data_IF_044685641173
#
_entry.id   IF_044685641173
#
_cell.length_a   1.000
_cell.length_b   1.000
_cell.length_c   1.000
_cell.angle_alpha   90.00
_cell.angle_beta   90.00
_cell.angle_gamma   90.00
#
_symmetry.space_group_name_H-M   'P 1'
#
loop_
_entity.id
_entity.type
_entity.pdbx_description
1 polymer ?
#
# COMPACT_ATOMS: atom_id res chain seq x y z
N UNK A 1 9.88 -5.57 15.07
CA UNK A 1 8.41 -4.97 15.01
C UNK A 1 8.25 -4.00 13.75
N UNK A 2 6.86 -4.29 13.71
CA UNK A 2 6.38 -3.56 12.42
C UNK A 2 6.90 -2.41 12.12
N UNK A 3 7.55 -1.67 11.08
CA UNK A 3 7.99 -0.34 11.32
C UNK A 3 7.49 0.39 10.33
N UNK A 4 5.90 -0.36 10.40
CA UNK A 4 4.89 0.90 9.19
C UNK A 4 3.21 0.30 10.22
N UNK A 5 2.29 1.48 9.73
CA UNK A 5 1.08 1.79 10.77
C UNK A 5 0.32 1.97 9.40
N UNK A 6 -0.69 1.27 9.30
CA UNK A 6 -1.88 1.43 8.13
C UNK A 6 -2.82 2.31 8.76
N UNK A 7 -2.87 3.17 8.14
CA UNK A 7 -4.35 3.91 8.26
C UNK A 7 -5.92 2.81 8.34
N UNK A 8 -6.95 2.99 8.65
CA UNK A 8 -7.86 2.20 8.77
C UNK A 8 -8.82 1.27 7.34
N UNK A 9 -8.87 2.72 6.89
CA UNK A 9 -9.34 2.57 5.55
C UNK A 9 -8.19 1.72 4.48
N UNK A 10 -6.69 1.76 4.75
CA UNK A 10 -5.88 1.55 4.18
C UNK A 10 -5.91 -0.11 4.86
N UNK A 11 -6.09 -0.65 5.45
CA UNK A 11 -5.86 -1.83 6.15
C UNK A 11 -7.59 -2.46 5.21
N UNK A 12 -8.40 -1.76 5.41
CA UNK A 12 -9.98 -2.59 4.66
C UNK A 12 -9.40 -2.73 3.17
N UNK A 13 -8.71 -1.33 2.19
CA UNK A 13 -8.91 -1.63 0.94
C UNK A 13 -7.75 -2.71 0.75
N UNK A 14 -7.01 -3.21 1.50
CA UNK A 14 -6.28 -4.31 1.55
C UNK A 14 -6.50 -5.69 1.55
N UNK A 15 -7.41 -5.71 2.77
CA UNK A 15 -8.37 -6.75 2.93
C UNK A 15 -9.33 -7.11 2.02
N UNK A 16 -10.32 -6.56 1.43
CA UNK A 16 -10.89 -6.24 0.27
C UNK A 16 -9.90 -6.73 -1.00
N UNK A 17 -9.04 -6.12 -1.33
CA UNK A 17 -8.37 -6.76 -2.13
C UNK A 17 -8.03 -7.94 -2.47
N UNK A 18 -7.95 -8.47 -1.02
CA UNK A 18 -7.32 -10.44 -0.90
C UNK A 18 -8.44 -11.08 -0.71
N UNK A 19 -9.39 -10.45 0.24
CA UNK A 19 -10.62 -11.40 -0.46
C UNK A 19 -11.24 -11.41 -1.27
N UNK A 20 -11.32 -10.29 -2.31
CA UNK A 20 -11.56 -10.19 -3.85
C UNK A 20 -10.68 -11.29 -4.53
N UNK A 21 -9.20 -11.54 -4.31
CA UNK A 21 -8.46 -12.12 -5.05
C UNK A 21 -8.76 -13.76 -4.50
N UNK A 22 -8.90 -13.57 -3.22
CA UNK A 22 -9.34 -15.14 -2.63
C UNK A 22 -10.63 -16.06 -3.41
N UNK A 23 -11.24 -15.02 -3.73
CA UNK A 23 -12.76 -15.39 -4.20
C UNK A 23 -12.92 -16.13 -5.56
N UNK A 24 -11.66 -15.82 -6.48
CA UNK A 24 -11.16 -16.10 -7.31
C UNK A 24 -10.36 -17.50 -7.38
N UNK A 25 -9.46 -17.30 -6.50
CA UNK A 25 -8.16 -18.01 -6.81
C UNK A 25 -7.71 -17.93 -5.47
N UNK A 26 -7.93 -18.76 -4.15
CA UNK A 26 -6.31 -18.34 -2.93
C UNK A 26 -5.31 -18.69 -3.62
N UNK A 27 -4.49 -19.20 -4.55
CA UNK A 27 -2.82 -19.19 -5.15
C UNK A 27 -2.76 -17.42 -5.78
N UNK A 28 -3.94 -17.25 -6.00
CA UNK A 28 -3.78 -15.34 -6.59
C UNK A 28 -3.84 -14.88 -5.34
N UNK A 29 -4.79 -14.79 -4.48
CA UNK A 29 -4.85 -13.99 -2.80
C UNK A 29 -2.91 -14.29 -2.66
N UNK A 30 -2.42 -15.53 -2.49
CA UNK A 30 -1.39 -15.55 -1.86
C UNK A 30 -0.01 -15.02 -2.64
N UNK A 31 -0.20 -14.81 -3.90
CA UNK A 31 0.62 -13.62 -4.75
C UNK A 31 0.29 -12.42 -4.61
N UNK A 32 -0.83 -12.02 -4.33
CA UNK A 32 -1.10 -10.90 -3.83
C UNK A 32 -0.44 -10.29 -2.87
N UNK A 33 -0.60 -11.04 -1.51
CA UNK A 33 -0.25 -10.73 -0.04
C UNK A 33 1.38 -10.84 -0.10
N UNK A 34 1.68 -11.72 -0.73
CA UNK A 34 3.57 -11.73 -0.81
C UNK A 34 3.90 -10.64 -1.74
N UNK A 35 3.52 -9.56 -2.86
CA UNK A 35 3.47 -8.77 -3.65
C UNK A 35 4.13 -7.82 -2.44
N UNK A 36 2.58 -7.41 -1.72
CA UNK A 36 2.34 -6.57 -0.76
C UNK A 36 3.21 -6.23 0.36
N UNK A 37 3.64 -7.75 0.78
CA UNK A 37 4.69 -7.58 1.83
C UNK A 37 6.19 -7.38 1.38
N UNK A 38 6.69 -7.86 0.00
CA UNK A 38 7.30 -7.63 -0.71
C UNK A 38 8.08 -6.00 -0.59
N UNK A 39 6.95 -5.60 -1.15
CA UNK A 39 6.66 -3.60 -1.07
C UNK A 39 6.71 -3.04 0.31
N UNK A 40 6.21 -3.59 1.55
CA UNK A 40 6.24 -2.80 2.65
C UNK A 40 7.69 -2.94 3.14
N UNK A 41 8.73 -3.98 2.94
CA UNK A 41 9.96 -4.63 3.12
C UNK A 41 10.61 -3.77 2.63
N UNK A 42 10.45 -3.31 1.75
CA UNK A 42 11.11 -2.46 0.63
C UNK A 42 11.27 -0.88 0.89
N UNK A 43 9.69 -0.40 1.26
CA UNK A 43 9.46 0.62 1.78
C UNK A 43 9.87 1.47 3.13
N UNK A 44 9.96 0.17 4.08
CA UNK A 44 10.55 0.31 5.76
C UNK A 44 12.05 0.62 5.16
N UNK A 45 12.84 -0.36 4.42
CA UNK A 45 14.35 -0.41 4.02
C UNK A 45 14.98 0.78 4.14
N UNK A 46 13.98 1.59 2.55
CA UNK A 46 14.57 2.34 1.76
C UNK A 46 13.06 3.97 1.50
N UNK A 47 12.78 4.29 2.35
CA UNK A 47 11.57 4.76 2.35
C UNK A 47 11.79 6.06 2.10
N UNK A 48 12.69 6.41 1.83
CA UNK A 48 12.89 7.86 0.97
C UNK A 48 13.44 7.80 -0.42
N UNK A 49 13.59 6.23 -0.77
CA UNK A 49 14.41 6.13 -2.30
C UNK A 49 12.80 6.28 -3.38
N UNK A 50 11.85 5.76 -2.86
CA UNK A 50 10.66 5.57 -3.88
C UNK A 50 10.15 6.92 -4.16
N UNK A 51 9.28 7.23 -5.33
CA UNK A 51 8.58 8.58 -5.78
C UNK A 51 8.03 9.08 -4.87
N UNK A 52 7.75 10.65 -4.89
CA UNK A 52 6.86 11.55 -4.06
C UNK A 52 5.83 11.41 -5.07
N UNK A 53 4.82 11.29 -4.55
CA UNK A 53 3.25 11.53 -5.22
C UNK A 53 2.79 13.38 -4.79
N UNK A 54 3.22 13.56 -3.73
CA UNK A 54 3.41 14.94 -3.54
C UNK A 54 4.67 15.35 -2.24
N UNK A 55 4.55 16.59 -1.44
CA UNK A 55 5.27 17.01 -0.91
C UNK A 55 5.45 16.42 0.51
N UNK A 56 4.36 15.48 0.89
CA UNK A 56 4.41 14.58 1.67
C UNK A 56 4.03 13.55 1.67
N UNK A 57 3.84 13.04 0.76
CA UNK A 57 3.51 11.47 0.46
C UNK A 57 4.30 10.65 -1.06
N UNK A 58 4.83 9.87 -0.27
CA UNK A 58 5.13 8.66 -1.53
C UNK A 58 4.31 7.18 -1.93
N UNK A 59 4.66 6.89 -3.03
CA UNK A 59 4.32 5.99 -3.90
C UNK A 59 5.14 4.81 -3.94
N UNK A 60 4.87 3.58 -4.05
CA UNK A 60 5.32 2.27 -4.55
C UNK A 60 4.15 1.37 -5.24
N UNK A 61 4.46 1.55 -6.75
CA UNK A 61 3.82 0.63 -7.67
C UNK A 61 4.03 -1.01 -7.60
N UNK A 62 2.88 -1.91 -7.28
CA UNK A 62 2.84 -2.94 -7.09
C UNK A 62 2.83 -4.13 -8.60
N UNK A 63 4.47 -4.14 -8.89
CA UNK A 63 4.54 -4.62 -10.23
C UNK A 63 3.30 -5.89 -11.14
N UNK A 64 2.92 -6.72 -10.32
CA UNK A 64 2.19 -7.66 -10.87
C UNK A 64 1.06 -7.59 -10.64
N UNK A 65 0.30 -6.42 -10.08
CA UNK A 65 -1.51 -6.09 -9.39
C UNK A 65 -1.51 -4.32 -9.78
N UNK A 66 -2.58 -4.45 -9.88
CA UNK A 66 -3.21 -2.95 -10.55
C UNK A 66 -2.81 -2.25 -9.46
N UNK A 67 -1.95 -2.24 -8.70
CA UNK A 67 -2.49 -1.33 -6.60
C UNK A 67 -1.12 -0.81 -6.62
N UNK A 68 -1.27 0.41 -5.58
CA UNK A 68 -0.16 1.28 -5.47
C UNK A 68 -0.29 1.55 -3.86
N UNK A 69 1.10 1.04 -3.12
CA UNK A 69 1.15 1.59 -1.64
C UNK A 69 1.24 3.02 -1.95
N UNK A 70 0.51 4.25 -1.08
CA UNK A 70 0.51 5.22 -0.53
C UNK A 70 1.15 5.44 0.61
N UNK A 71 2.26 6.11 0.52
CA UNK A 71 2.55 6.26 2.39
C UNK A 71 3.06 7.87 2.73
N UNK A 72 3.33 8.13 3.92
CA UNK A 72 4.51 9.00 4.37
C UNK A 72 5.38 8.17 5.46
N UNK A 73 6.51 9.34 5.37
CA UNK A 73 6.93 8.83 6.37
C UNK A 73 7.10 10.40 7.37
N UNK A 74 6.89 10.07 9.18
CA UNK A 74 6.40 10.99 9.94
C UNK A 74 7.21 10.09 11.32
N UNK A 75 7.63 11.33 12.18
CA UNK A 75 8.33 11.22 13.49
C UNK A 75 9.23 9.37 13.24
N UNK A 76 9.99 9.07 11.96
CA UNK A 76 10.42 8.07 11.80
C UNK A 76 9.89 6.72 11.66
N UNK A 77 8.34 6.27 11.38
CA UNK A 77 7.75 5.85 10.99
C UNK A 77 7.10 6.00 9.73
N UNK A 78 6.88 4.63 9.11
CA UNK A 78 6.01 4.67 7.97
C UNK A 78 4.41 4.99 8.12
N UNK A 79 3.73 5.04 7.48
CA UNK A 79 2.39 5.60 7.62
C UNK A 79 1.91 5.01 6.34
N UNK A 80 1.18 3.82 5.93
CA UNK A 80 0.10 3.83 4.80
C UNK A 80 -1.00 4.08 5.00
N UNK A 81 -1.63 4.86 4.07
CA UNK A 81 -2.50 5.93 3.86
C UNK A 81 -3.53 5.03 2.81
N UNK A 82 -3.02 4.44 2.17
CA UNK A 82 -3.32 3.94 1.16
C UNK A 82 -2.85 2.37 0.48
N UNK A 83 -3.69 1.45 -0.42
CA UNK A 83 -3.32 0.76 -1.24
C UNK A 83 -4.30 0.74 -1.97
N UNK A 84 -4.20 1.48 -3.02
CA UNK A 84 -4.63 2.30 -4.04
C UNK A 84 -4.83 1.11 -5.00
N UNK A 85 -5.81 0.46 -5.63
CA UNK A 85 -6.50 0.15 -6.79
C UNK A 85 -6.07 1.17 -7.76
N UNK A 86 -5.34 0.72 -8.85
CA UNK A 86 -5.24 1.64 -10.30
C UNK A 86 -6.96 2.02 -11.03
N UNK A 87 -7.78 2.02 -10.86
CA UNK A 87 -9.22 1.92 -11.36
C UNK A 87 -9.26 3.28 -10.15
N UNK A 88 -9.54 3.58 -8.93
CA UNK A 88 -9.53 4.47 -8.03
C UNK A 88 -9.40 6.13 -8.50
N UNK A 89 -10.31 7.14 -8.02
CA UNK A 89 -9.90 8.53 -8.27
C UNK A 89 -8.79 8.86 -7.92
N UNK A 90 -7.91 9.31 -8.34
CA UNK A 90 -6.94 10.31 -7.72
C UNK A 90 -7.31 11.01 -7.00
N UNK A 91 -5.97 11.09 -5.82
CA UNK A 91 -6.25 11.86 -4.65
C UNK A 91 -7.27 11.36 -3.66
N UNK A 92 -8.08 10.18 -3.70
CA UNK A 92 -9.45 9.67 -2.84
C UNK A 92 -9.17 9.69 -1.13
N UNK A 93 -7.62 9.49 -1.34
CA UNK A 93 -7.77 9.31 -0.13
C UNK A 93 -6.46 10.14 0.68
N UNK A 94 -6.57 11.33 0.74
CA UNK A 94 -6.19 12.57 0.64
C UNK A 94 -6.95 13.33 2.10
N UNK A 95 -8.07 13.00 2.10
CA UNK A 95 -8.69 12.88 3.29
C UNK A 95 -8.62 11.96 4.62
N UNK A 96 -7.70 11.13 4.51
CA UNK A 96 -7.05 10.33 5.52
C UNK A 96 -5.72 10.82 6.42
N UNK A 97 -5.58 12.08 6.45
CA UNK A 97 -4.96 12.87 7.53
C UNK A 97 -4.80 12.09 8.87
#
# INVERSE_FOLDING_TARGET
>A
MSDYIFHPEAAEEYANAYEWYAKRSLRIADEFEREIERALRLITNTPETWPKYDDQHRYFLIRKFPFSIIYRIFNERIYVIAVAHGSRRPNYWKNRE
#
